data_IF_025541753909
#
_entry.id   IF_025541753909
#
_cell.length_a   1.000
_cell.length_b   1.000
_cell.length_c   1.000
_cell.angle_alpha   90.00
_cell.angle_beta   90.00
_cell.angle_gamma   90.00
#
_symmetry.space_group_name_H-M   'P 1'
#
loop_
_entity.id
_entity.type
_entity.pdbx_description
1 polymer ?
#
# COMPACT_ATOMS: atom_id res chain seq x y z
N UNK A 1 -11.95 3.16 -4.87
CA UNK A 1 -11.47 1.23 -4.73
C UNK A 1 -12.35 0.32 -4.96
N UNK A 2 -11.51 -0.35 -5.59
CA UNK A 2 -12.80 -2.35 -5.59
C UNK A 2 -12.83 -2.55 -4.06
N UNK A 3 -14.57 -3.78 -4.16
CA UNK A 3 -14.62 -3.74 -2.71
C UNK A 3 -13.47 -4.87 -2.17
N UNK A 4 -12.72 -5.16 -2.80
CA UNK A 4 -11.75 -6.27 -2.19
C UNK A 4 -10.25 -5.74 -2.91
N UNK A 5 -9.37 -5.13 -2.24
CA UNK A 5 -7.95 -5.01 -2.75
C UNK A 5 -6.75 -5.90 -2.07
N UNK A 6 -5.72 -5.95 -3.01
CA UNK A 6 -4.45 -6.55 -2.30
C UNK A 6 -3.88 -5.53 -1.70
N UNK A 7 -3.48 -5.96 0.00
CA UNK A 7 -2.88 -5.09 0.58
C UNK A 7 -1.79 -4.22 0.58
N UNK A 8 -0.79 -5.27 -0.40
CA UNK A 8 0.23 -4.13 -1.16
C UNK A 8 -0.17 -3.29 -2.15
N UNK A 9 -0.85 -3.66 -2.74
CA UNK A 9 -1.50 -2.76 -3.91
C UNK A 9 -1.69 -1.26 -3.03
N UNK A 10 -3.21 -1.73 -2.09
CA UNK A 10 -3.43 -0.33 -1.09
C UNK A 10 -2.19 0.24 -0.40
N UNK A 11 -1.37 -0.25 0.03
CA UNK A 11 -0.79 -0.06 0.84
C UNK A 11 0.28 1.11 -0.13
N UNK A 12 0.44 1.15 -1.35
CA UNK A 12 1.19 1.36 -2.46
C UNK A 12 0.39 2.54 -3.01
N UNK A 13 -0.92 2.63 -2.96
CA UNK A 13 -2.01 3.41 -3.51
C UNK A 13 -2.21 4.38 -2.28
N UNK A 14 -1.64 4.28 -1.35
CA UNK A 14 -1.87 5.08 0.12
C UNK A 14 -0.60 5.75 0.19
N UNK A 15 0.41 5.57 -0.68
CA UNK A 15 1.52 6.59 -0.75
C UNK A 15 2.55 5.83 0.70
N UNK A 16 2.41 4.73 1.71
CA UNK A 16 2.93 4.29 2.52
C UNK A 16 4.55 4.12 2.04
N UNK A 17 4.34 3.21 0.55
CA UNK A 17 5.84 2.40 0.30
C UNK A 17 5.42 2.18 -1.28
N UNK A 18 6.76 1.69 -2.00
CA UNK A 18 6.17 0.74 -3.16
C UNK A 18 5.28 -0.44 -2.70
N UNK A 19 5.06 -1.00 -3.84
CA UNK A 19 4.37 -2.51 -3.88
C UNK A 19 5.27 -3.88 -3.46
N UNK A 20 6.53 -3.54 -3.28
CA UNK A 20 7.90 -4.56 -3.13
C UNK A 20 7.69 -4.38 -1.45
N UNK A 21 8.00 -2.93 -1.25
CA UNK A 21 8.35 -2.73 0.13
C UNK A 21 7.21 -2.78 1.08
N UNK A 22 5.70 -2.58 0.46
CA UNK A 22 4.43 -3.75 1.23
C UNK A 22 4.84 -4.92 1.50
N UNK A 23 5.46 -5.12 0.24
CA UNK A 23 5.37 -7.01 0.73
C UNK A 23 6.64 -7.55 1.78
N UNK A 24 7.94 -7.05 1.62
CA UNK A 24 8.44 -7.37 2.67
C UNK A 24 8.30 -6.64 3.90
N UNK A 25 7.39 -5.79 4.03
CA UNK A 25 7.05 -5.44 5.25
C UNK A 25 5.63 -6.77 6.08
N UNK A 26 4.79 -6.76 5.55
CA UNK A 26 3.96 -7.68 5.46
C UNK A 26 5.01 -9.02 5.93
N UNK A 27 5.95 -9.64 5.47
CA UNK A 27 6.55 -11.15 5.00
C UNK A 27 7.70 -10.40 6.53
N UNK A 28 7.86 -9.13 6.59
CA UNK A 28 8.29 -9.32 8.28
C UNK A 28 7.48 -9.11 9.95
N UNK A 29 6.18 -9.26 9.42
CA UNK A 29 5.22 -8.96 10.21
C UNK A 29 4.80 -8.13 11.29
N UNK A 30 5.27 -7.03 10.01
CA UNK A 30 5.18 -5.51 10.61
C UNK A 30 3.73 -4.67 10.81
N UNK A 31 3.10 -5.49 9.19
CA UNK A 31 1.70 -5.04 9.03
C UNK A 31 1.08 -5.82 9.61
N UNK A 32 -0.68 -4.88 10.32
CA UNK A 32 -1.42 -5.79 10.66
C UNK A 32 -2.92 -5.04 10.25
N UNK A 33 -3.80 -6.30 9.48
CA UNK A 33 -5.06 -5.96 9.72
C UNK A 33 -6.55 -6.24 10.66
N UNK A 34 -6.45 -5.87 11.00
CA UNK A 34 -7.73 -5.68 12.16
C UNK A 34 -6.77 -6.19 13.55
N UNK A 35 -5.77 -5.92 13.60
CA UNK A 35 -5.01 -6.36 14.90
C UNK A 35 -4.39 -7.79 14.22
N UNK A 36 -4.60 -8.34 13.35
CA UNK A 36 -4.01 -9.68 12.98
C UNK A 36 -2.44 -9.69 12.16
N UNK A 37 -1.62 -10.32 12.48
CA UNK A 37 -0.59 -9.95 11.54
C UNK A 37 -1.35 -10.73 9.80
N UNK A 38 -0.63 -9.58 8.97
CA UNK A 38 -0.80 -9.68 7.52
C UNK A 38 -0.38 -10.70 7.15
N UNK A 39 -0.78 -11.61 5.67
CA UNK A 39 -0.09 -12.36 4.92
C UNK A 39 0.45 -12.19 3.44
N UNK A 40 0.88 -12.55 2.96
CA UNK A 40 1.28 -11.44 1.68
C UNK A 40 0.28 -12.41 0.35
N UNK A 41 -0.47 -11.72 -0.43
CA UNK A 41 -1.43 -11.96 -0.78
C UNK A 41 -3.10 -11.48 -0.19
N UNK A 42 -2.89 -11.04 0.84
CA UNK A 42 -4.22 -10.50 1.93
C UNK A 42 -5.24 -9.88 0.91
N UNK A 43 -6.08 -9.65 0.88
CA UNK A 43 -7.31 -9.06 0.55
C UNK A 43 -7.93 -8.16 1.30
N UNK A 44 -7.71 -6.72 1.49
CA UNK A 44 -8.54 -6.07 2.19
C UNK A 44 -9.78 -5.29 2.17
N UNK A 45 -11.13 -5.27 2.19
CA UNK A 45 -11.80 -3.81 1.97
C UNK A 45 -10.94 -2.25 2.67
N UNK A 46 -10.57 -1.48 1.73
CA UNK A 46 -9.53 -0.37 2.51
C UNK A 46 -10.65 0.64 2.75
N UNK A 47 -11.74 0.45 3.11
CA UNK A 47 -13.07 1.50 3.40
C UNK A 47 -13.58 0.52 4.80
N UNK A 48 -13.13 -0.65 5.05
CA UNK A 48 -13.74 -1.19 6.85
C UNK A 48 -12.39 -1.78 7.40
N UNK A 49 -11.45 -1.87 6.43
CA UNK A 49 -10.48 -2.70 7.60
C UNK A 49 -9.75 -1.70 8.01
N UNK A 50 -9.21 -1.78 9.24
CA UNK A 50 -8.05 -1.28 9.87
C UNK A 50 -6.56 -1.74 9.57
N UNK A 51 -5.89 -0.81 8.71
CA UNK A 51 -4.44 -1.17 8.75
C UNK A 51 -3.21 -0.86 9.24
N UNK A 52 -2.31 -1.18 10.28
CA UNK A 52 -1.52 -1.00 10.68
C UNK A 52 0.06 -1.70 10.44
N UNK A 53 0.74 -0.21 10.19
CA UNK A 53 2.32 -0.94 9.88
C UNK A 53 3.15 -0.27 11.40
N UNK A 54 3.90 -0.90 12.15
CA UNK A 54 4.25 -1.06 13.43
C UNK A 54 3.61 -0.35 14.45
N UNK A 55 2.20 -0.99 14.63
CA UNK A 55 1.20 0.15 15.59
C UNK A 55 0.41 1.09 15.03
N UNK A 56 1.48 2.19 14.47
CA UNK A 56 0.46 3.13 13.53
C UNK A 56 -0.33 3.01 12.25
N UNK A 57 -1.61 3.69 12.30
CA UNK A 57 -2.43 3.41 11.81
C UNK A 57 -2.38 4.11 10.19
N UNK A 58 -2.38 3.13 9.26
CA UNK A 58 -2.42 3.69 8.03
C UNK A 58 -3.29 3.76 6.88
N UNK A 59 -3.67 5.40 6.95
CA UNK A 59 -4.73 5.79 6.59
C UNK A 59 -4.71 6.21 4.90
N UNK A 60 -5.72 5.16 3.91
CA UNK A 60 -5.56 5.87 2.39
C UNK A 60 -5.75 7.49 2.39
N UNK A 61 -4.56 7.71 1.52
CA UNK A 61 -4.35 9.24 1.40
C UNK A 61 -5.66 9.92 0.13
N UNK A 62 -6.56 10.75 0.27
CA UNK A 62 -6.96 11.51 -0.40
C UNK A 62 -6.80 11.24 -2.12
N UNK A 63 -8.07 10.94 -3.11
CA UNK A 63 -7.92 10.35 -4.66
C UNK A 63 -6.78 11.15 -5.01
N UNK A 64 -5.12 10.15 -4.94
CA UNK A 64 -4.11 11.40 -5.60
C UNK A 64 -4.34 11.63 -7.08
N UNK A 65 -4.53 13.04 -7.01
CA UNK A 65 -4.17 13.93 -8.61
C UNK A 65 -3.34 13.15 -9.49
N UNK A 66 -3.89 12.70 -10.35
CA UNK A 66 -3.12 12.39 -11.60
C UNK A 66 -1.71 13.12 -11.64
N UNK A 67 -0.66 12.85 -11.86
CA UNK A 67 0.33 13.62 -12.43
C UNK A 67 1.28 13.13 -13.87
N UNK A 68 1.02 13.70 -14.80
CA UNK A 68 1.09 13.28 -16.32
C UNK A 68 2.54 14.40 -16.40
N UNK A 69 3.71 13.14 -17.08
CA UNK A 69 4.80 14.06 -17.30
C UNK A 69 5.55 13.25 -18.55
N UNK A 70 5.51 13.80 -19.21
CA UNK A 70 6.57 13.91 -20.58
C UNK A 70 7.85 13.96 -20.81
N UNK A 71 9.05 12.78 -20.66
CA UNK A 71 10.14 13.32 -20.48
C UNK A 71 11.14 12.77 -21.78
N UNK A 72 11.87 13.18 -22.40
CA UNK A 72 12.91 12.95 -23.39
C UNK A 72 14.10 12.78 -22.33
N UNK A 73 14.07 11.64 -21.88
CA UNK A 73 15.03 10.64 -21.41
C UNK A 73 16.25 10.65 -21.76
N UNK A 74 17.65 11.58 -21.65
CA UNK A 74 19.20 11.56 -22.06
C UNK A 74 19.55 10.42 -21.88
N UNK A 75 20.42 10.12 -22.83
CA UNK A 75 21.55 9.06 -22.65
C UNK A 75 22.44 9.06 -21.19
N UNK A 76 22.26 8.19 -20.25
CA UNK A 76 23.26 7.90 -18.87
C UNK A 76 22.75 8.16 -17.50
N UNK A 77 21.40 8.51 -17.88
CA UNK A 77 20.09 8.78 -16.60
C UNK A 77 19.02 7.00 -16.66
#
# INVERSE_FOLDING_TARGET
>A
MPRDTRLQKAMSQWGVCSRRKAEEYIQRGRVKVNGHPARLGDKIDPRKDLVTLDGERVKGAPKAEYQYLMLHKPRGY
#
